data_IF_383142641977
#
_entry.id   IF_383142641977
#
_cell.length_a   1.000
_cell.length_b   1.000
_cell.length_c   1.000
_cell.angle_alpha   90.00
_cell.angle_beta   90.00
_cell.angle_gamma   90.00
#
_symmetry.space_group_name_H-M   'P 1'
#
loop_
_entity.id
_entity.type
_entity.pdbx_description
1 polymer ?
#
# COMPACT_ATOMS: atom_id res chain seq x y z
N UNK A 1 20.06 -2.21 42.45
CA UNK A 1 18.73 -2.16 42.22
C UNK A 1 18.13 -1.56 40.84
N UNK A 2 17.80 -2.31 39.90
CA UNK A 2 17.51 -1.64 38.75
C UNK A 2 16.62 -0.37 38.85
N UNK A 3 17.13 0.41 37.89
CA UNK A 3 16.05 1.52 36.96
C UNK A 3 15.57 0.83 35.79
N UNK A 4 14.54 0.59 35.55
CA UNK A 4 13.65 0.16 34.28
C UNK A 4 12.96 1.32 33.59
N UNK A 5 13.78 1.82 32.45
CA UNK A 5 13.27 2.66 31.31
C UNK A 5 11.93 1.75 30.38
N UNK A 6 11.52 2.76 30.75
CA UNK A 6 9.83 2.39 30.26
C UNK A 6 10.42 3.15 28.43
N UNK A 7 10.45 3.10 28.12
CA UNK A 7 10.63 3.03 26.47
C UNK A 7 9.23 3.08 25.81
N UNK A 8 8.57 4.30 25.22
CA UNK A 8 7.49 4.49 24.28
C UNK A 8 7.73 4.31 23.16
N UNK A 9 7.12 3.02 22.73
CA UNK A 9 7.00 2.79 20.73
C UNK A 9 6.21 3.05 20.37
N UNK A 10 6.54 4.69 19.66
CA UNK A 10 5.22 4.66 18.77
C UNK A 10 4.75 3.65 17.79
N UNK A 11 4.00 3.40 17.61
CA UNK A 11 3.17 2.93 16.75
C UNK A 11 2.99 3.70 15.71
N UNK A 12 4.12 3.66 14.69
CA UNK A 12 3.38 4.39 13.11
C UNK A 12 2.39 3.52 12.89
N UNK A 13 1.24 4.01 13.11
CA UNK A 13 0.17 3.68 12.22
C UNK A 13 0.95 4.41 11.42
N UNK A 14 0.77 3.40 10.25
CA UNK A 14 1.01 3.94 8.67
C UNK A 14 -0.46 4.02 8.04
N UNK A 15 -0.71 5.30 8.47
CA UNK A 15 -2.32 5.82 8.10
C UNK A 15 -2.42 6.20 6.76
N UNK A 16 -2.21 5.21 5.81
CA UNK A 16 -2.90 4.98 4.78
C UNK A 16 -4.18 5.42 4.96
N UNK A 17 -4.64 6.77 4.63
CA UNK A 17 -5.82 7.29 5.18
C UNK A 17 -6.52 6.38 3.96
N UNK A 18 -7.92 5.78 4.31
CA UNK A 18 -9.06 4.78 3.75
C UNK A 18 -9.64 6.56 2.92
N UNK A 19 -8.84 6.99 2.17
CA UNK A 19 -10.07 7.94 1.38
C UNK A 19 -8.59 8.72 0.37
N UNK A 20 -7.50 8.58 -0.05
CA UNK A 20 -6.65 8.86 -0.72
C UNK A 20 -5.66 8.21 -1.51
N UNK A 21 -5.51 7.35 -1.75
CA UNK A 21 -4.07 6.95 -2.54
C UNK A 21 -2.88 8.10 -2.51
N UNK A 22 -1.59 7.99 -1.74
CA UNK A 22 -0.56 8.69 -2.10
C UNK A 22 -0.07 9.27 -3.50
N UNK A 23 -0.13 10.23 -3.53
CA UNK A 23 0.13 10.78 -4.74
C UNK A 23 1.44 10.51 -5.78
N UNK A 24 2.06 10.34 -4.91
CA UNK A 24 3.66 9.73 -5.28
C UNK A 24 3.38 8.30 -6.05
N UNK A 25 2.54 7.44 -5.26
CA UNK A 25 1.95 6.33 -5.82
C UNK A 25 1.06 6.02 -6.98
N UNK A 26 0.12 7.28 -6.86
CA UNK A 26 -0.75 7.47 -7.78
C UNK A 26 0.21 8.18 -9.70
N UNK A 27 1.36 8.71 -9.13
CA UNK A 27 2.11 8.77 -10.31
C UNK A 27 2.82 7.83 -10.70
N UNK A 28 3.26 6.74 -9.84
CA UNK A 28 4.28 5.85 -10.28
C UNK A 28 3.24 5.19 -11.52
N UNK A 29 2.02 4.66 -10.90
CA UNK A 29 0.87 3.71 -11.51
C UNK A 29 1.15 3.98 -13.06
N UNK A 30 1.28 2.60 -13.60
CA UNK A 30 1.11 2.68 -15.17
C UNK A 30 -0.69 2.82 -15.37
N UNK A 31 -0.86 3.42 -16.48
CA UNK A 31 -2.29 3.60 -17.04
C UNK A 31 -3.28 2.76 -17.04
N UNK A 32 -4.28 3.21 -16.72
CA UNK A 32 -5.43 1.73 -17.32
C UNK A 32 -5.59 0.78 -15.94
N UNK A 33 -4.93 1.67 -14.51
CA UNK A 33 -5.42 0.83 -13.48
C UNK A 33 -6.18 1.85 -12.60
N UNK A 34 -7.53 0.84 -11.84
CA UNK A 34 -8.34 1.60 -10.97
C UNK A 34 -7.25 1.87 -10.05
N UNK A 35 -7.12 3.19 -9.82
CA UNK A 35 -6.87 4.33 -8.71
C UNK A 35 -7.63 4.37 -7.08
N UNK A 36 -8.93 4.09 -8.35
CA UNK A 36 -9.86 4.68 -6.86
C UNK A 36 -10.37 3.52 -5.77
N UNK A 37 -9.85 2.26 -6.16
CA UNK A 37 -9.74 0.94 -5.62
C UNK A 37 -8.51 0.54 -4.67
N UNK A 38 -7.70 1.31 -5.05
CA UNK A 38 -6.20 1.13 -4.53
C UNK A 38 -5.81 1.04 -3.22
N UNK A 39 -5.52 0.19 -2.67
CA UNK A 39 -5.21 0.17 -1.33
C UNK A 39 -3.56 -0.63 -0.50
N UNK A 40 -3.14 0.04 0.09
CA UNK A 40 -2.01 -1.29 0.89
C UNK A 40 -2.66 -2.46 1.30
N UNK A 41 -2.00 -3.18 0.86
CA UNK A 41 -2.34 -5.03 0.91
C UNK A 41 -0.91 -5.03 2.85
N UNK A 42 -1.68 -5.57 3.80
CA UNK A 42 -0.47 -5.53 4.80
C UNK A 42 0.22 -6.98 5.03
N UNK A 43 -0.59 -8.01 4.22
CA UNK A 43 0.26 -8.52 4.44
C UNK A 43 1.09 -8.90 3.04
N UNK A 44 1.75 -8.17 2.19
CA UNK A 44 2.80 -8.17 1.54
C UNK A 44 3.28 -6.79 1.40
N UNK A 45 2.78 -5.44 2.03
CA UNK A 45 3.52 -4.56 1.80
C UNK A 45 2.93 -4.01 0.55
N UNK A 46 2.22 -4.28 -0.20
CA UNK A 46 2.33 -3.60 -1.80
C UNK A 46 0.95 -3.26 -2.11
N UNK A 47 0.90 -2.04 -2.87
CA UNK A 47 -0.64 -1.63 -3.14
C UNK A 47 -0.98 -2.78 -4.06
N UNK A 48 -2.67 -2.57 -4.30
CA UNK A 48 -3.32 -3.56 -4.83
C UNK A 48 -4.24 -3.20 -5.15
N UNK A 49 -4.95 -2.92 -6.56
CA UNK A 49 -6.47 -2.31 -7.21
C UNK A 49 -7.21 -3.56 -7.34
N UNK A 50 -8.62 -3.33 -7.18
CA UNK A 50 -9.91 -4.29 -7.97
C UNK A 50 -9.82 -4.36 -9.13
N UNK A 51 -9.73 -5.43 -9.89
CA UNK A 51 -10.00 -5.39 -11.58
C UNK A 51 -10.99 -5.98 -11.50
N UNK A 52 -12.16 -5.73 -12.20
CA UNK A 52 -13.77 -5.74 -12.28
C UNK A 52 -13.81 -6.51 -13.88
N UNK A 53 -13.95 -7.61 -14.01
CA UNK A 53 -14.09 -8.36 -15.10
C UNK A 53 -15.75 -8.55 -15.90
N UNK A 54 -15.37 -9.44 -16.45
CA UNK A 54 -16.84 -9.72 -16.95
C UNK A 54 -17.47 -10.76 -16.08
N UNK A 55 -16.58 -11.65 -15.66
CA UNK A 55 -17.36 -12.90 -14.97
C UNK A 55 -17.15 -13.02 -12.90
N UNK A 56 -16.17 -12.03 -12.96
CA UNK A 56 -15.52 -11.88 -11.43
C UNK A 56 -14.88 -10.22 -11.02
N UNK A 57 -14.74 -10.20 -9.89
CA UNK A 57 -14.02 -8.87 -9.95
C UNK A 57 -12.39 -9.59 -8.88
N UNK A 58 -11.23 -9.35 -9.39
CA UNK A 58 -9.87 -9.74 -8.68
C UNK A 58 -8.93 -8.68 -8.35
N UNK A 59 -8.58 -9.36 -6.70
CA UNK A 59 -7.02 -8.15 -6.46
C UNK A 59 -6.05 -7.94 -7.05
N UNK A 60 -5.40 -6.85 -7.92
CA UNK A 60 -4.65 -7.53 -8.84
C UNK A 60 -3.34 -6.27 -8.29
N UNK A 61 -1.90 -6.72 -8.73
CA UNK A 61 -0.98 -5.76 -7.74
C UNK A 61 -0.65 -4.40 -8.58
N UNK A 62 -0.69 -3.36 -8.22
CA UNK A 62 -0.78 -1.93 -8.44
C UNK A 62 0.52 -2.08 -8.81
N UNK A 63 0.77 -1.87 -10.29
CA UNK A 63 2.20 -1.87 -11.08
C UNK A 63 2.97 -0.68 -11.74
N UNK A 64 4.02 0.00 -11.66
CA UNK A 64 4.45 0.65 -12.35
C UNK A 64 3.87 0.43 -14.08
N UNK A 65 4.82 1.31 -14.77
CA UNK A 65 4.84 1.56 -16.06
C UNK A 65 5.78 0.36 -16.61
N UNK A 66 6.91 0.07 -15.85
CA UNK A 66 7.56 -1.00 -16.39
C UNK A 66 7.03 -2.63 -16.00
N UNK A 67 5.72 -2.03 -15.24
CA UNK A 67 5.34 -4.07 -14.27
C UNK A 67 5.91 -4.21 -13.33
N UNK A 68 6.74 -3.27 -12.74
CA UNK A 68 6.94 -3.79 -11.11
C UNK A 68 5.87 -3.46 -10.08
N UNK A 69 5.30 -4.57 -9.31
CA UNK A 69 4.55 -3.92 -8.08
C UNK A 69 4.79 -2.27 -7.86
N UNK A 70 4.13 -1.55 -7.09
CA UNK A 70 4.71 -0.83 -5.59
C UNK A 70 4.22 -1.23 -4.82
N UNK A 71 5.56 -0.98 -3.73
CA UNK A 71 5.52 -0.97 -2.55
C UNK A 71 6.18 -0.15 -1.54
N UNK A 72 5.90 -0.57 -0.25
CA UNK A 72 6.63 -0.16 0.49
C UNK A 72 7.96 -0.24 1.38
N UNK A 73 8.88 -0.14 0.95
CA UNK A 73 10.32 -0.21 2.01
C UNK A 73 9.78 -0.52 3.71
N UNK A 74 9.78 -1.88 3.98
CA UNK A 74 9.66 -2.39 5.41
C UNK A 74 10.70 -1.66 6.28
N UNK A 75 11.17 -0.65 7.20
CA UNK A 75 11.61 -0.41 8.33
C UNK A 75 11.86 -1.41 8.58
N UNK A 76 13.73 -1.88 8.56
CA UNK A 76 14.25 -3.14 9.65
C UNK A 76 14.56 -2.41 10.55
#
# INVERSE_FOLDING_TARGET
MGAILLGLGACVDGAGTVGALPEEVAALAAPAQDLTTARLQEADGCYWYVHRGPVESTLLPLRTAKGNPICVSRAE
#
